data_IF_351850432492
#
_entry.id   IF_351850432492
#
_cell.length_a   1.000
_cell.length_b   1.000
_cell.length_c   1.000
_cell.angle_alpha   90.00
_cell.angle_beta   90.00
_cell.angle_gamma   90.00
#
_symmetry.space_group_name_H-M   'P 1'
#
loop_
_entity.id
_entity.type
_entity.pdbx_description
1 polymer ?
#
# COMPACT_ATOMS: atom_id res chain seq x y z
N UNK A 1 -31.53 20.83 23.23
CA UNK A 1 -30.38 19.82 23.20
C UNK A 1 -29.71 19.26 22.29
N UNK A 2 -30.92 18.51 21.39
CA UNK A 2 -30.46 17.74 19.91
C UNK A 2 -29.59 18.03 19.01
N UNK A 3 -28.99 19.66 19.00
CA UNK A 3 -28.62 20.13 17.32
C UNK A 3 -27.10 20.20 17.94
N UNK A 4 -26.55 20.17 19.48
CA UNK A 4 -25.04 20.53 19.37
C UNK A 4 -24.64 18.47 19.05
N UNK A 5 -25.02 17.32 19.17
CA UNK A 5 -24.51 16.11 19.26
C UNK A 5 -24.53 16.02 17.39
N UNK A 6 -25.40 16.43 16.90
CA UNK A 6 -25.56 16.02 15.39
C UNK A 6 -24.29 16.72 14.75
N UNK A 7 -24.07 17.72 14.93
CA UNK A 7 -22.44 18.74 14.31
C UNK A 7 -20.95 17.99 14.94
N UNK A 8 -21.39 17.56 16.51
CA UNK A 8 -19.98 16.85 16.79
C UNK A 8 -19.96 15.59 15.79
N UNK A 9 -20.37 14.81 15.41
CA UNK A 9 -20.96 14.17 14.52
C UNK A 9 -20.70 14.20 13.12
N UNK A 10 -21.04 15.15 12.46
CA UNK A 10 -20.91 15.93 11.23
C UNK A 10 -18.72 16.37 11.07
N UNK A 11 -18.68 17.06 12.65
CA UNK A 11 -17.36 17.34 12.27
C UNK A 11 -15.89 16.04 12.55
N UNK A 12 -16.63 14.81 12.72
CA UNK A 12 -15.95 13.05 13.42
C UNK A 12 -15.90 12.96 12.04
N UNK A 13 -17.49 12.71 11.36
CA UNK A 13 -17.14 12.09 10.13
C UNK A 13 -17.09 12.86 8.84
N UNK A 14 -16.90 14.18 9.33
CA UNK A 14 -16.48 14.85 7.89
C UNK A 14 -14.84 14.49 7.30
N UNK A 15 -13.76 13.71 7.76
CA UNK A 15 -12.74 13.83 7.12
C UNK A 15 -12.71 12.23 6.81
N UNK A 16 -13.77 11.67 5.99
CA UNK A 16 -13.47 10.50 5.71
C UNK A 16 -13.27 10.38 4.23
N UNK A 17 -13.33 11.81 3.52
CA UNK A 17 -13.02 11.68 1.65
C UNK A 17 -11.48 11.97 1.72
N UNK A 18 -10.39 12.12 3.10
CA UNK A 18 -9.04 12.38 3.14
C UNK A 18 -8.71 10.58 3.17
N UNK A 19 -9.24 10.28 4.31
CA UNK A 19 -8.95 8.14 4.66
C UNK A 19 -8.25 7.87 3.45
N UNK A 20 -8.85 7.34 2.37
CA UNK A 20 -8.49 6.47 1.62
C UNK A 20 -6.63 7.23 1.03
N UNK A 21 -6.72 8.60 0.73
CA UNK A 21 -5.30 9.30 0.43
C UNK A 21 -4.38 8.90 2.09
N UNK A 22 -4.80 9.18 3.11
CA UNK A 22 -4.09 8.54 4.16
C UNK A 22 -3.45 7.41 4.52
N UNK A 23 -4.41 6.63 3.64
CA UNK A 23 -3.97 4.84 3.95
C UNK A 23 -2.93 4.56 2.87
N UNK A 24 -2.73 4.91 1.37
CA UNK A 24 -2.16 5.43 0.49
C UNK A 24 -1.28 6.00 1.25
N UNK A 25 -1.25 6.93 1.53
CA UNK A 25 0.50 7.73 1.87
C UNK A 25 0.93 6.79 3.01
N UNK A 26 0.43 5.94 3.88
CA UNK A 26 1.15 5.20 5.00
C UNK A 26 1.13 3.89 4.09
N UNK A 27 1.14 3.66 3.17
CA UNK A 27 1.84 2.46 2.64
C UNK A 27 2.85 2.56 2.04
N UNK A 28 2.98 4.05 1.50
CA UNK A 28 4.25 4.80 0.88
C UNK A 28 5.18 5.03 1.82
N UNK A 29 5.07 4.74 3.29
CA UNK A 29 5.96 5.44 3.99
C UNK A 29 5.94 6.29 4.22
N UNK A 30 5.28 7.40 3.97
CA UNK A 30 5.32 9.08 4.07
C UNK A 30 4.47 9.53 5.15
N UNK A 31 4.15 8.91 6.24
CA UNK A 31 2.99 9.56 6.89
C UNK A 31 3.99 9.93 8.47
N UNK A 32 3.72 11.37 9.09
CA UNK A 32 3.86 11.64 10.18
C UNK A 32 3.43 10.72 11.36
N UNK A 33 4.05 10.70 12.00
CA UNK A 33 3.10 9.26 12.99
C UNK A 33 2.58 9.96 13.87
N UNK A 34 1.94 11.30 14.01
CA UNK A 34 1.04 11.70 14.75
C UNK A 34 -0.23 12.11 13.95
N UNK A 35 -0.11 11.90 12.59
CA UNK A 35 -1.46 11.11 11.32
C UNK A 35 -1.62 9.89 11.95
N UNK A 36 -0.82 9.32 11.79
CA UNK A 36 -1.05 7.49 12.05
C UNK A 36 -1.89 7.28 13.24
N UNK A 37 -1.31 7.70 14.76
CA UNK A 37 -2.48 7.65 15.42
C UNK A 37 -3.91 8.33 15.24
N UNK A 38 -3.63 9.86 14.81
CA UNK A 38 -5.15 9.83 14.53
C UNK A 38 -5.96 9.24 13.03
N UNK A 39 -5.15 8.74 12.54
CA UNK A 39 -5.99 7.82 11.20
C UNK A 39 -6.14 6.16 12.04
N UNK A 40 -5.42 5.75 13.03
CA UNK A 40 -6.16 4.28 13.93
C UNK A 40 -7.13 4.99 14.24
N UNK A 41 -7.12 6.04 15.41
CA UNK A 41 -8.47 6.51 15.80
C UNK A 41 -9.58 6.50 15.00
N UNK A 42 -9.43 6.81 13.84
CA UNK A 42 -10.44 7.56 12.98
C UNK A 42 -11.01 6.59 12.30
N UNK A 43 -10.18 5.21 12.29
CA UNK A 43 -10.87 3.74 11.70
C UNK A 43 -11.23 3.25 12.77
N UNK A 44 -11.14 3.31 14.35
CA UNK A 44 -11.73 2.57 15.34
C UNK A 44 -13.28 2.97 15.29
N UNK A 45 -13.11 4.44 15.16
CA UNK A 45 -14.33 5.03 15.32
C UNK A 45 -15.53 5.00 14.11
N UNK A 46 -15.11 4.59 12.69
CA UNK A 46 -15.58 4.63 11.49
C UNK A 46 -15.58 3.57 10.85
N UNK A 47 -16.46 2.84 11.26
CA UNK A 47 -16.61 1.05 10.19
C UNK A 47 -16.60 1.15 9.36
N UNK A 48 -17.24 2.31 8.23
CA UNK A 48 -16.99 2.79 7.06
C UNK A 48 -15.54 2.77 6.26
N UNK A 49 -14.74 2.84 6.91
CA UNK A 49 -13.25 3.81 6.64
C UNK A 49 -12.83 2.13 6.94
N UNK A 50 -12.52 1.84 8.31
CA UNK A 50 -12.43 0.34 8.37
C UNK A 50 -12.69 -0.56 7.52
N UNK A 51 -13.95 -0.54 6.73
CA UNK A 51 -14.56 -1.73 5.60
C UNK A 51 -13.38 -1.43 4.35
N UNK A 52 -13.55 0.11 4.27
CA UNK A 52 -12.47 0.18 3.19
C UNK A 52 -11.13 -0.11 3.15
N UNK A 53 -10.72 0.20 4.87
CA UNK A 53 -9.24 -0.32 4.72
C UNK A 53 -8.77 -1.69 4.42
N UNK A 54 -9.51 -2.64 5.07
CA UNK A 54 -9.82 -4.28 5.07
C UNK A 54 -10.17 -4.58 3.49
N UNK A 55 -10.66 -4.01 2.53
CA UNK A 55 -10.46 -4.56 1.65
C UNK A 55 -9.34 -3.47 0.47
N UNK A 56 -9.07 -3.02 0.86
CA UNK A 56 -7.87 -2.27 0.39
C UNK A 56 -6.57 -2.84 0.62
N UNK A 57 -6.13 -3.21 2.10
CA UNK A 57 -5.15 -4.32 2.30
C UNK A 57 -5.16 -5.45 1.55
N UNK A 58 -6.78 -6.23 1.16
CA UNK A 58 -6.51 -7.44 0.43
C UNK A 58 -6.07 -7.16 -1.32
N UNK A 59 -7.02 -6.39 -1.43
CA UNK A 59 -5.84 -5.98 -2.97
C UNK A 59 -4.38 -5.75 -3.02
N UNK A 60 -4.44 -4.68 -1.84
CA UNK A 60 -3.04 -4.48 -1.82
C UNK A 60 -1.76 -6.14 -1.42
N UNK A 61 -1.95 -6.85 -0.61
CA UNK A 61 -1.65 -7.88 -0.36
C UNK A 61 -1.75 -8.94 -1.59
N UNK A 62 -2.94 -9.16 -1.93
CA UNK A 62 -3.05 -9.85 -3.50
C UNK A 62 -1.88 -9.30 -4.90
N UNK A 63 -1.78 -7.92 -4.79
CA UNK A 63 -0.71 -7.27 -6.04
C UNK A 63 0.62 -7.35 -5.58
N UNK A 64 1.12 -7.14 -4.17
CA UNK A 64 2.16 -7.35 -3.52
C UNK A 64 2.74 -9.31 -3.41
N UNK A 65 1.71 -10.01 -3.49
CA UNK A 65 2.10 -11.66 -3.99
C UNK A 65 2.33 -11.63 -5.27
N UNK A 66 1.68 -11.42 -5.90
CA UNK A 66 1.82 -11.35 -8.01
C UNK A 66 3.03 -10.72 -8.11
N UNK A 67 3.30 -9.14 -7.53
CA UNK A 67 4.52 -8.71 -7.95
C UNK A 67 5.51 -9.31 -7.35
N UNK A 68 5.91 -10.59 -6.17
CA UNK A 68 6.47 -10.75 -5.20
C UNK A 68 6.46 -12.70 -6.50
N UNK A 69 5.70 -12.82 -6.68
CA UNK A 69 5.84 -14.47 -7.57
C UNK A 69 6.17 -13.93 -8.49
N UNK A 70 5.65 -12.84 -9.83
CA UNK A 70 6.27 -12.68 -10.77
C UNK A 70 7.84 -12.39 -10.39
N UNK A 71 8.71 -11.36 -9.53
CA UNK A 71 10.05 -11.52 -9.26
C UNK A 71 10.72 -13.02 -8.79
N UNK A 72 9.81 -13.88 -8.04
CA UNK A 72 10.51 -14.84 -8.16
C UNK A 72 10.77 -15.54 -9.83
N UNK A 73 9.60 -15.75 -10.47
CA UNK A 73 10.00 -16.24 -11.64
C UNK A 73 10.81 -15.29 -12.55
N UNK A 74 10.82 -14.14 -12.47
CA UNK A 74 12.59 -13.09 -12.72
C UNK A 74 13.41 -13.41 -12.42
N UNK A 75 13.53 -15.11 -11.84
CA UNK A 75 14.82 -15.25 -11.24
C UNK A 75 15.97 -15.45 -12.13
N UNK A 76 16.32 -14.50 -12.95
CA UNK A 76 17.87 -14.79 -13.45
C UNK A 76 18.58 -15.23 -13.16
N UNK A 77 18.49 -16.79 -13.29
CA UNK A 77 19.25 -17.60 -13.23
C UNK A 77 20.77 -17.40 -13.44
N UNK A 78 21.39 -17.81 -12.29
CA UNK A 78 22.98 -17.38 -12.71
C UNK A 78 23.86 -18.09 -13.72
N UNK A 79 23.35 -19.19 -14.24
CA UNK A 79 23.24 -20.34 -15.27
C UNK A 79 23.50 -18.91 -16.49
N UNK A 80 21.64 -18.09 -16.66
CA UNK A 80 21.11 -17.58 -17.89
C UNK A 80 22.32 -16.35 -17.92
N UNK A 81 22.63 -15.53 -16.58
CA UNK A 81 24.31 -14.61 -16.80
C UNK A 81 25.38 -15.41 -17.42
N UNK A 82 25.64 -16.23 -16.93
CA UNK A 82 26.71 -17.04 -17.35
C UNK A 82 27.11 -17.43 -18.96
N UNK A 83 25.70 -17.93 -19.41
CA UNK A 83 25.64 -18.21 -20.53
C UNK A 83 25.57 -17.13 -21.68
N UNK A 84 24.61 -15.51 -21.27
CA UNK A 84 24.81 -14.10 -22.09
C UNK A 84 26.29 -14.19 -22.26
N UNK A 85 26.99 -14.14 -20.93
CA UNK A 85 28.45 -13.45 -20.89
C UNK A 85 29.13 -14.39 -21.60
N UNK A 86 29.18 -15.81 -21.76
CA UNK A 86 29.88 -16.09 -22.97
C UNK A 86 29.62 -16.25 -24.39
N UNK A 87 28.28 -16.01 -24.90
CA UNK A 87 27.54 -15.46 -25.51
C UNK A 87 28.25 -13.62 -26.25
N UNK A 88 28.13 -12.96 -25.13
CA UNK A 88 28.56 -11.64 -25.43
C UNK A 88 30.15 -12.01 -25.88
N UNK A 89 31.46 -12.66 -25.17
CA UNK A 89 32.72 -12.94 -25.18
C UNK A 89 32.71 -13.71 -26.92
N UNK A 90 31.76 -14.74 -27.29
CA UNK A 90 32.24 -14.88 -28.48
C UNK A 90 31.75 -14.02 -29.19
N UNK A 91 30.97 -12.90 -29.61
CA UNK A 91 30.52 -12.11 -30.46
C UNK A 91 31.44 -10.81 -30.60
N UNK A 92 32.10 -10.83 -29.58
CA UNK A 92 32.94 -9.49 -29.63
C UNK A 92 34.73 -10.44 -29.39
N UNK A 93 34.40 -11.14 -30.24
CA UNK A 93 36.20 -11.98 -30.59
C UNK A 93 37.36 -11.70 -29.33
N UNK A 94 36.99 -12.03 -27.75
CA UNK A 94 38.00 -12.05 -27.03
C UNK A 94 38.07 -13.48 -26.40
#
# INVERSE_FOLDING_TARGET
>A
MKTTINKLIHFIIKPCEKIPILIEKQNTGNLSFINEKWLSFHLYVCISCASYKRKFEKIDSLLSKKMIEENKKIKINKSDIQELKGLIKNKINI
#
